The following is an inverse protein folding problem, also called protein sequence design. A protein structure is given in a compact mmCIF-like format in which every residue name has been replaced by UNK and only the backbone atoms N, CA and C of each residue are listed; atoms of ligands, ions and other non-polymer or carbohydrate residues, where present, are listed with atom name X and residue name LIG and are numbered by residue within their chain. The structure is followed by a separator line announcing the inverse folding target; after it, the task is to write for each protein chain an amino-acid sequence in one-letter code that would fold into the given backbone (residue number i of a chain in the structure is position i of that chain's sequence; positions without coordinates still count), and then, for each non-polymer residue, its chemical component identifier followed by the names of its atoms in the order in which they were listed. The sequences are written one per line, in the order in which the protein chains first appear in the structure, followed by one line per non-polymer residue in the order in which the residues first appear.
data_IF_779211664219
#
_entry.id   IF_779211664219
#
_cell.length_a   1.000
_cell.length_b   1.000
_cell.length_c   1.000
_cell.angle_alpha   90.00
_cell.angle_beta   90.00
_cell.angle_gamma   90.00
#
_symmetry.space_group_name_H-M   'P 1'
#
loop_
_entity.id
_entity.type
_entity.pdbx_description
1 polymer ?
#
# COMPACT_ATOMS: atom_id res chain seq x y z
N UNK A 1 8.75 -59.24 -3.11
CA UNK A 1 7.95 -57.84 -3.05
C UNK A 1 7.62 -56.92 -2.44
N UNK A 2 8.45 -55.59 -2.54
CA UNK A 2 8.14 -54.73 -0.87
C UNK A 2 8.81 -53.14 -1.68
N UNK A 3 8.60 -52.81 -2.47
CA UNK A 3 9.02 -51.59 -3.34
C UNK A 3 8.71 -50.54 -3.91
N UNK A 4 6.87 -50.49 -3.75
CA UNK A 4 5.98 -49.75 -4.36
C UNK A 4 5.46 -48.58 -3.04
N UNK A 5 5.33 -48.93 -2.06
CA UNK A 5 4.64 -47.70 -0.74
C UNK A 5 5.18 -46.46 -0.38
N UNK A 6 7.16 -46.75 -0.77
CA UNK A 6 7.38 -45.69 -0.10
C UNK A 6 7.64 -44.61 -0.70
N UNK A 7 7.48 -44.86 -2.02
CA UNK A 7 7.47 -43.54 -3.02
C UNK A 7 6.22 -42.50 -3.03
N UNK A 8 5.04 -43.06 -2.67
CA UNK A 8 3.79 -42.40 -2.53
C UNK A 8 3.72 -41.29 -1.56
N UNK A 9 4.68 -41.34 -0.21
CA UNK A 9 4.03 -40.73 0.90
C UNK A 9 5.43 -39.83 0.62
N UNK A 10 6.37 -39.96 0.12
CA UNK A 10 7.31 -38.55 0.18
C UNK A 10 6.49 -37.71 -1.09
N UNK A 11 6.38 -37.95 -2.31
CA UNK A 11 5.51 -37.10 -3.52
C UNK A 11 4.42 -35.57 -2.00
N UNK A 12 3.57 -36.76 -1.62
CA UNK A 12 3.00 -35.93 -0.54
C UNK A 12 3.37 -34.75 0.30
N UNK A 13 4.54 -35.08 0.59
CA UNK A 13 4.81 -34.34 1.70
C UNK A 13 5.74 -33.15 0.74
N UNK A 14 6.69 -33.51 -0.18
CA UNK A 14 7.13 -32.61 -1.01
C UNK A 14 6.23 -31.46 -1.51
N UNK A 15 4.61 -31.85 -2.19
CA UNK A 15 4.04 -30.92 -2.47
C UNK A 15 2.79 -30.11 -1.08
N UNK A 16 2.93 -30.35 -0.23
CA UNK A 16 2.64 -30.02 1.31
C UNK A 16 4.11 -28.81 1.64
N UNK A 17 5.32 -29.39 1.72
CA UNK A 17 6.50 -28.29 1.52
C UNK A 17 6.28 -27.16 0.52
N UNK A 18 6.52 -27.29 -0.60
CA UNK A 18 6.25 -26.18 -1.65
C UNK A 18 4.68 -25.51 -1.34
N UNK A 19 3.40 -25.84 -1.18
CA UNK A 19 2.41 -25.53 -0.74
C UNK A 19 3.06 -24.60 0.16
N UNK A 20 3.55 -24.55 1.29
CA UNK A 20 3.58 -24.12 2.71
C UNK A 20 4.22 -22.96 2.41
N UNK A 21 5.94 -23.40 1.93
CA UNK A 21 6.28 -22.06 1.17
C UNK A 21 5.97 -21.21 0.30
N UNK A 22 4.76 -21.34 -0.42
CA UNK A 22 4.40 -20.77 -1.03
C UNK A 22 3.90 -19.36 -0.50
N UNK A 23 2.80 -19.70 1.01
CA UNK A 23 2.28 -19.43 2.41
C UNK A 23 3.21 -18.41 2.36
N UNK A 24 4.02 -18.82 2.91
CA UNK A 24 5.20 -17.68 3.59
C UNK A 24 5.53 -16.48 2.83
N UNK A 25 5.86 -16.89 0.78
CA UNK A 25 6.37 -15.97 0.38
C UNK A 25 5.25 -15.06 0.27
N UNK A 26 3.91 -15.22 0.51
CA UNK A 26 3.15 -14.30 0.76
C UNK A 26 3.14 -13.09 1.89
N UNK A 27 3.95 -13.52 2.98
CA UNK A 27 3.98 -12.50 4.50
C UNK A 27 5.35 -11.67 3.88
N UNK A 28 6.23 -11.68 3.06
CA UNK A 28 7.21 -10.34 2.34
C UNK A 28 6.19 -9.60 1.50
N UNK A 29 6.16 -7.93 2.64
CA UNK A 29 6.98 -7.59 3.60
C UNK A 29 6.72 -6.70 4.40
N UNK A 30 6.63 -6.40 5.31
CA UNK A 30 6.24 -5.36 5.90
C UNK A 30 7.95 -4.49 5.75
N UNK A 31 8.58 -4.23 5.06
CA UNK A 31 9.62 -3.19 5.48
C UNK A 31 8.53 -2.25 5.90
N UNK A 32 9.23 -1.51 7.27
CA UNK A 32 8.49 -0.01 7.65
C UNK A 32 9.33 0.92 7.04
N UNK A 33 8.55 1.14 5.86
CA UNK A 33 8.71 2.03 5.25
C UNK A 33 7.94 3.18 5.60
N UNK A 34 9.00 3.97 5.60
CA UNK A 34 8.53 5.52 6.68
C UNK A 34 7.49 6.24 5.70
N UNK A 35 6.48 6.55 6.31
CA UNK A 35 5.77 7.36 5.38
C UNK A 35 6.14 8.61 5.40
N UNK A 36 6.52 9.40 3.92
CA UNK A 36 6.62 10.82 3.86
C UNK A 36 5.64 11.38 4.06
N UNK A 37 5.73 13.10 4.56
CA UNK A 37 4.41 13.79 4.18
C UNK A 37 4.94 15.09 3.18
N UNK A 38 4.02 15.56 2.18
CA UNK A 38 3.95 17.00 1.93
C UNK A 38 2.82 17.29 1.57
N UNK A 39 2.70 18.77 1.68
CA UNK A 39 1.15 19.27 1.82
C UNK A 39 1.44 20.43 0.75
N UNK A 40 0.48 20.69 -0.05
CA UNK A 40 -0.06 21.73 -1.37
C UNK A 40 -1.04 22.68 -0.73
N UNK A 41 -0.44 23.87 -1.22
CA UNK A 41 -1.38 24.91 -0.97
C UNK A 41 -1.93 25.53 -2.17
N UNK A 42 -1.34 25.05 -3.40
CA UNK A 42 -1.72 25.63 -4.28
C UNK A 42 -2.10 24.81 -5.44
N UNK A 43 -2.56 23.73 -4.47
CA UNK A 43 -3.57 22.56 -5.83
C UNK A 43 -5.23 22.75 -5.41
N UNK A 44 -5.88 23.10 -6.28
CA UNK A 44 -7.11 23.01 -6.26
C UNK A 44 -7.40 22.05 -5.41
N UNK A 45 -8.20 22.20 -4.39
CA UNK A 45 -7.97 20.75 -3.72
C UNK A 45 -10.23 20.90 -3.38
N UNK A 46 -11.01 20.12 -4.16
CA UNK A 46 -12.12 19.82 -3.44
C UNK A 46 -12.44 18.41 -2.63
N UNK A 47 -13.14 18.32 -2.06
CA UNK A 47 -12.56 17.07 -1.01
C UNK A 47 -14.42 16.91 -0.60
N UNK A 48 -14.67 15.22 -0.90
CA UNK A 48 -15.80 14.70 -0.56
C UNK A 48 -15.44 14.30 0.76
N UNK A 49 -15.92 14.78 1.66
CA UNK A 49 -15.74 14.22 2.93
C UNK A 49 -13.75 14.03 3.07
N UNK A 50 -12.93 13.15 3.26
CA UNK A 50 -11.38 12.83 3.76
C UNK A 50 -11.08 12.29 1.73
N UNK A 51 -12.21 12.26 1.05
CA UNK A 51 -11.62 11.58 -0.34
C UNK A 51 -11.18 13.00 -0.60
N UNK A 52 -9.85 12.75 -2.19
CA UNK A 52 -9.44 14.23 -2.67
C UNK A 52 -9.97 14.03 -4.32
N UNK A 53 -10.31 15.43 -4.52
CA UNK A 53 -10.75 15.21 -6.36
C UNK A 53 -9.30 15.44 -6.92
N UNK A 54 -9.77 14.66 -7.94
CA UNK A 54 -8.64 13.98 -9.26
C UNK A 54 -7.42 15.19 -9.19
N UNK A 55 -7.18 16.34 -9.16
CA UNK A 55 -6.36 17.27 -9.25
C UNK A 55 -5.31 17.07 -8.14
N UNK A 56 -5.32 16.97 -6.72
CA UNK A 56 -4.55 16.47 -5.86
C UNK A 56 -4.17 15.06 -5.83
N UNK A 57 -4.83 14.10 -6.28
CA UNK A 57 -4.59 12.39 -6.53
C UNK A 57 -3.45 12.37 -7.85
N UNK A 58 -3.76 13.31 -8.76
CA UNK A 58 -3.00 13.27 -9.71
C UNK A 58 -1.48 13.87 -9.44
N UNK A 59 -1.54 15.08 -8.91
CA UNK A 59 -0.06 15.49 -8.22
C UNK A 59 0.44 14.62 -7.62
N UNK A 60 -0.19 13.90 -6.35
CA UNK A 60 0.79 13.15 -5.48
C UNK A 60 1.79 11.94 -6.21
N UNK A 61 0.85 11.58 -6.96
CA UNK A 61 1.37 10.27 -8.18
C UNK A 61 2.32 10.99 -9.02
N UNK A 62 2.01 11.72 -9.94
CA UNK A 62 2.90 12.86 -10.34
C UNK A 62 4.20 12.80 -9.93
N UNK A 63 4.01 13.01 -8.33
CA UNK A 63 5.31 13.63 -7.54
C UNK A 63 6.56 12.44 -6.74
N UNK A 64 5.48 11.69 -6.82
CA UNK A 64 6.12 10.46 -5.25
C UNK A 64 5.52 9.20 -6.17
N UNK A 65 5.28 8.65 -7.11
CA UNK A 65 4.80 7.38 -7.78
C UNK A 65 3.27 7.31 -8.06
N UNK A 66 3.55 5.50 -8.13
CA UNK A 66 1.44 5.28 -8.23
C UNK A 66 1.10 4.67 -6.52
N UNK A 67 2.48 4.79 -6.04
CA UNK A 67 2.12 4.11 -4.24
C UNK A 67 1.73 5.18 -3.40
N UNK A 68 1.85 6.45 -4.21
CA UNK A 68 1.50 7.73 -3.42
C UNK A 68 -0.34 7.43 -3.38
N UNK A 69 -0.42 8.23 -2.00
CA UNK A 69 -1.86 8.44 -1.24
C UNK A 69 -2.25 9.92 -1.51
N UNK A 70 -3.03 10.87 -1.81
CA UNK A 70 -3.60 11.71 -1.72
C UNK A 70 -4.93 11.60 -1.01
N UNK A 71 -4.63 12.55 0.59
CA UNK A 71 -5.72 12.72 1.40
C UNK A 71 -6.34 14.51 1.47
N UNK A 72 -7.24 14.83 1.63
CA UNK A 72 -8.09 16.17 2.14
C UNK A 72 -7.56 16.45 3.81
N UNK A 73 -6.91 17.56 4.22
CA UNK A 73 -6.66 17.38 4.96
C UNK A 73 -7.12 19.16 5.75
N UNK A 74 -7.32 19.39 6.90
CA UNK A 74 -8.41 21.03 7.37
C UNK A 74 -6.63 21.43 7.80
N UNK A 75 -7.30 23.12 7.40
CA UNK A 75 -6.08 23.94 8.19
C UNK A 75 -6.92 24.70 9.97
N UNK A 76 -7.04 23.28 10.07
CA UNK A 76 -8.07 23.84 11.96
C UNK A 76 -6.53 23.78 12.55
N UNK A 77 -6.76 24.45 13.75
CA UNK A 77 -7.58 25.48 14.03
C UNK A 77 -7.65 27.05 13.51
N UNK A 78 -6.59 27.29 12.45
CA UNK A 78 -5.76 28.37 11.68
C UNK A 78 -6.61 29.32 10.69
N UNK A 79 -7.56 28.17 9.83
CA UNK A 79 -8.77 28.19 8.84
C UNK A 79 -9.76 27.82 8.83
N UNK A 80 -10.98 28.13 9.28
CA UNK A 80 -11.67 27.72 9.76
C UNK A 80 -12.65 27.08 7.74
N UNK A 81 -12.67 26.17 7.38
CA UNK A 81 -13.06 26.08 6.12
C UNK A 81 -11.77 25.82 5.13
N UNK A 82 -10.93 25.92 5.04
CA UNK A 82 -9.87 26.13 4.46
C UNK A 82 -9.46 24.25 4.34
N UNK A 83 -9.21 24.15 3.16
CA UNK A 83 -8.51 22.52 2.97
C UNK A 83 -7.19 22.62 2.32
N UNK A 84 -6.39 21.25 2.17
CA UNK A 84 -5.09 21.14 1.55
C UNK A 84 -4.44 19.64 1.23
N UNK A 85 -3.86 19.73 0.33
CA UNK A 85 -3.63 18.36 -0.20
C UNK A 85 -2.87 17.79 0.62
N UNK A 86 -2.44 16.46 1.33
CA UNK A 86 -1.43 16.17 1.63
C UNK A 86 -1.20 14.39 0.70
N UNK A 87 0.21 14.71 0.30
CA UNK A 87 0.67 13.32 -0.16
C UNK A 87 1.33 12.89 0.85
N UNK A 88 0.92 11.13 0.59
CA UNK A 88 1.54 10.06 1.60
C UNK A 88 2.03 9.13 0.72
N UNK A 89 3.31 8.88 0.83
CA UNK A 89 4.15 7.52 -0.04
C UNK A 89 5.54 6.95 0.84
N UNK A 90 5.82 5.79 0.16
CA UNK A 90 6.71 5.05 1.20
C UNK A 90 8.04 6.02 0.63
N UNK A 91 9.03 5.94 2.10
CA UNK A 91 10.10 6.48 1.69
C UNK A 91 11.00 5.88 2.52
#
# INVERSE_FOLDING_TARGET
MANSKFSLGIRCIICYTILLLSVEMMKFSSVNARECEESFLNVKVVCDGESVDQPCWTRCQNGHGPDAKAYCRDFAPVFPGGKYCACYWPC
#
